data_IF_178516340474
#
_entry.id   IF_178516340474
#
_cell.length_a   1.000
_cell.length_b   1.000
_cell.length_c   1.000
_cell.angle_alpha   90.00
_cell.angle_beta   90.00
_cell.angle_gamma   90.00
#
_symmetry.space_group_name_H-M   'P 1'
#
loop_
_entity.id
_entity.type
_entity.pdbx_description
1 polymer ?
#
# COMPACT_ATOMS: atom_id res chain seq x y z
N UNK A 1 -12.99 11.78 -7.44
CA UNK A 1 -13.08 12.56 -8.43
C UNK A 1 -11.84 13.40 -8.25
N UNK A 2 -10.89 13.24 -9.29
CA UNK A 2 -9.30 14.11 -8.69
C UNK A 2 -10.10 15.86 -9.17
N UNK A 3 -9.91 16.74 -8.11
CA UNK A 3 -10.21 18.22 -9.03
C UNK A 3 -9.37 18.51 -9.83
N UNK A 4 -10.10 19.42 -11.02
CA UNK A 4 -9.44 19.49 -12.75
C UNK A 4 -8.78 20.16 -12.68
N UNK A 5 -8.50 20.97 -11.41
CA UNK A 5 -7.45 22.31 -11.30
C UNK A 5 -6.07 21.64 -10.48
N UNK A 6 -5.59 20.83 -10.59
CA UNK A 6 -4.16 20.65 -9.76
C UNK A 6 -3.35 21.57 -10.49
N UNK A 7 -3.49 21.95 -11.19
CA UNK A 7 -2.21 22.94 -11.46
C UNK A 7 -2.15 24.47 -10.44
N UNK A 8 -3.48 24.83 -9.91
CA UNK A 8 -3.44 25.84 -9.18
C UNK A 8 -3.40 25.60 -7.81
N UNK A 9 -2.78 24.73 -7.36
CA UNK A 9 -2.46 23.56 -5.79
C UNK A 9 -1.19 23.07 -6.34
N UNK A 10 -0.08 23.05 -6.45
CA UNK A 10 0.61 21.98 -6.82
C UNK A 10 0.78 21.05 -5.34
N UNK A 11 0.30 19.84 -5.73
CA UNK A 11 0.19 18.81 -4.34
C UNK A 11 1.96 18.67 -4.09
N UNK A 12 2.62 19.18 -3.00
CA UNK A 12 3.68 18.33 -2.33
C UNK A 12 3.53 17.60 -1.41
N UNK A 13 4.08 16.23 -2.23
CA UNK A 13 4.09 15.14 -1.53
C UNK A 13 5.80 14.78 -1.26
N UNK A 14 6.08 14.76 0.12
CA UNK A 14 7.18 14.94 0.63
C UNK A 14 7.54 13.01 1.13
N UNK A 15 8.64 12.71 1.13
CA UNK A 15 9.20 11.92 1.47
C UNK A 15 8.68 11.10 2.71
N UNK A 16 7.95 11.85 3.66
CA UNK A 16 7.52 11.65 4.70
C UNK A 16 5.99 11.02 4.73
N UNK A 17 5.42 11.38 3.62
CA UNK A 17 4.18 11.31 3.23
C UNK A 17 3.80 9.94 2.68
N UNK A 18 4.77 9.30 2.28
CA UNK A 18 4.96 7.84 1.25
C UNK A 18 4.12 7.54 2.52
N UNK A 19 4.33 6.58 3.62
CA UNK A 19 3.35 5.71 4.24
C UNK A 19 2.02 5.88 3.73
N UNK A 20 1.90 7.11 4.53
CA UNK A 20 -0.06 8.00 4.16
C UNK A 20 -0.56 7.41 3.00
N UNK A 21 0.15 7.70 1.85
CA UNK A 21 -0.31 7.49 0.50
C UNK A 21 -0.26 6.00 0.10
N UNK A 22 0.35 4.92 0.48
CA UNK A 22 0.57 3.54 0.83
C UNK A 22 -0.67 3.55 1.37
N UNK A 23 -0.92 3.98 2.78
CA UNK A 23 -2.24 3.69 3.35
C UNK A 23 -3.73 3.80 2.73
N UNK A 24 -3.27 5.29 1.55
CA UNK A 24 -4.55 5.73 1.04
C UNK A 24 -4.56 4.68 0.14
N UNK A 25 -3.59 4.47 -0.72
CA UNK A 25 -3.98 3.28 -1.55
C UNK A 25 -4.55 1.95 -1.58
N UNK A 26 -3.91 1.42 -0.37
CA UNK A 26 -4.26 0.37 0.33
C UNK A 26 -5.88 0.21 0.94
N UNK A 27 -6.27 1.33 1.42
CA UNK A 27 -7.79 1.83 1.63
C UNK A 27 -8.66 1.67 0.57
N UNK A 28 -8.42 2.65 -0.33
CA UNK A 28 -8.89 2.26 -1.54
C UNK A 28 -9.23 1.24 -2.40
N UNK A 29 -8.15 0.63 -2.25
CA UNK A 29 -8.49 -0.95 -2.89
C UNK A 29 -9.40 -2.27 -1.48
N UNK A 30 -9.49 -1.61 -0.78
CA UNK A 30 -10.16 -2.70 0.57
C UNK A 30 -9.22 -3.67 0.86
N UNK A 31 -8.05 -3.35 0.81
CA UNK A 31 -6.64 -3.78 1.53
C UNK A 31 -6.54 -3.81 2.98
N UNK A 32 -6.81 -2.61 3.19
CA UNK A 32 -6.80 -2.04 4.67
C UNK A 32 -8.13 -1.40 5.11
N UNK A 33 -8.21 -1.48 6.22
CA UNK A 33 -9.24 -0.34 7.01
C UNK A 33 -8.56 0.76 7.58
N UNK A 34 -9.65 1.71 7.71
CA UNK A 34 -9.32 3.36 8.48
C UNK A 34 -8.54 3.16 9.75
N UNK A 35 -8.39 1.77 10.71
CA UNK A 35 -7.98 1.31 12.00
C UNK A 35 -6.66 0.35 11.60
N UNK A 36 -6.27 0.40 10.04
CA UNK A 36 -5.60 -0.35 9.73
C UNK A 36 -5.50 -1.73 10.07
N UNK A 37 -6.75 -2.52 9.87
CA UNK A 37 -7.02 -3.97 10.06
C UNK A 37 -6.69 -4.37 8.26
N UNK A 38 -5.84 -5.35 8.09
CA UNK A 38 -5.48 -5.85 6.54
C UNK A 38 -6.75 -6.85 6.24
N UNK A 39 -7.69 -6.84 5.19
CA UNK A 39 -8.23 -7.94 4.48
C UNK A 39 -7.82 -8.37 3.42
N UNK A 40 -7.41 -9.83 4.23
CA UNK A 40 -6.08 -10.54 3.37
C UNK A 40 -6.78 -10.83 1.80
N UNK A 41 -8.46 -11.19 1.88
CA UNK A 41 -8.87 -12.06 0.81
C UNK A 41 -9.25 -10.77 -0.56
N UNK A 42 -9.08 -9.10 -0.35
CA UNK A 42 -9.16 -8.30 -1.02
C UNK A 42 -7.83 -8.17 -1.65
N UNK A 43 -7.05 -8.60 -0.71
CA UNK A 43 -5.00 -8.51 -1.53
C UNK A 43 -5.35 -9.32 -2.21
N UNK A 44 -5.27 -10.29 -1.85
CA UNK A 44 -4.85 -11.91 -3.16
C UNK A 44 -6.12 -11.40 -4.31
N UNK A 45 -7.16 -10.81 -4.14
CA UNK A 45 -8.33 -10.29 -5.13
C UNK A 45 -6.94 -9.25 -5.87
N UNK A 46 -6.13 -8.63 -5.78
CA UNK A 46 -5.58 -7.74 -6.08
C UNK A 46 -4.49 -8.05 -7.15
N UNK A 47 -3.76 -8.97 -5.92
CA UNK A 47 -2.37 -9.70 -6.72
C UNK A 47 -2.63 -10.35 -7.84
N UNK A 48 -3.97 -11.27 -7.99
CA UNK A 48 -4.98 -11.83 -9.33
C UNK A 48 -5.06 -10.82 -9.87
N UNK A 49 -5.56 -9.92 -9.84
CA UNK A 49 -5.71 -8.56 -10.99
C UNK A 49 -4.90 -8.24 -11.61
N UNK A 50 -3.58 -7.89 -11.11
CA UNK A 50 -1.95 -7.74 -11.34
C UNK A 50 -1.83 -8.78 -12.15
N UNK A 51 -1.69 -9.73 -11.54
CA UNK A 51 -0.62 -10.62 -12.10
C UNK A 51 -1.80 -11.55 -12.86
N UNK A 52 -2.69 -11.62 -13.52
CA UNK A 52 -3.83 -12.35 -14.11
C UNK A 52 -3.03 -13.09 -15.28
N UNK A 53 -1.69 -12.98 -15.57
CA UNK A 53 -1.50 -13.89 -16.51
C UNK A 53 -0.56 -14.43 -16.45
N UNK A 54 -0.18 -14.44 -14.93
CA UNK A 54 1.07 -15.19 -14.07
C UNK A 54 0.46 -15.91 -12.65
N UNK A 55 0.07 -17.45 -13.21
CA UNK A 55 -0.72 -17.84 -11.72
C UNK A 55 0.70 -18.36 -10.94
N UNK A 56 1.79 -18.13 -11.41
CA UNK A 56 2.65 -18.25 -10.63
C UNK A 56 2.71 -17.61 -9.31
N UNK A 57 2.48 -16.21 -9.66
CA UNK A 57 2.30 -15.37 -8.15
C UNK A 57 1.50 -15.44 -7.18
N UNK A 58 1.19 -16.20 -7.54
CA UNK A 58 -0.25 -16.72 -5.98
C UNK A 58 0.30 -17.86 -5.51
N UNK A 59 1.26 -18.77 -6.25
CA UNK A 59 1.51 -19.60 -5.05
C UNK A 59 3.07 -19.02 -4.60
N UNK A 60 3.76 -18.31 -4.52
CA UNK A 60 4.71 -17.78 -3.80
C UNK A 60 4.53 -15.93 -3.27
N UNK A 61 3.06 -16.21 -2.68
CA UNK A 61 2.67 -14.65 -2.73
C UNK A 61 2.58 -14.72 -0.25
N UNK A 62 3.08 -14.08 -0.09
CA UNK A 62 3.96 -13.66 1.49
C UNK A 62 3.08 -13.02 2.21
N UNK A 63 1.46 -12.24 1.79
CA UNK A 63 0.63 -11.99 1.88
C UNK A 63 0.13 -12.15 3.71
N UNK A 64 -0.42 -13.64 3.82
CA UNK A 64 -0.70 -13.59 5.05
C UNK A 64 0.23 -13.79 5.82
N UNK A 65 1.45 -14.35 5.81
CA UNK A 65 2.65 -13.87 6.73
C UNK A 65 3.25 -12.66 6.95
N UNK A 66 3.04 -12.12 6.20
CA UNK A 66 3.20 -10.24 6.27
C UNK A 66 2.34 -10.04 7.00
N UNK A 67 1.04 -10.00 6.86
CA UNK A 67 -0.06 -9.53 7.77
C UNK A 67 -0.11 -10.65 9.34
N UNK A 68 0.18 -11.33 9.17
CA UNK A 68 0.25 -11.72 10.53
C UNK A 68 1.74 -11.21 11.52
N UNK A 69 2.74 -11.11 10.97
CA UNK A 69 4.21 -10.52 11.14
C UNK A 69 3.92 -9.55 11.87
N UNK A 70 2.89 -8.27 11.04
CA UNK A 70 2.61 -7.29 11.46
C UNK A 70 1.40 -6.92 12.51
N UNK A 71 0.63 -7.76 12.71
CA UNK A 71 0.04 -7.45 13.94
C UNK A 71 0.91 -7.97 15.73
N UNK A 72 1.89 -8.50 15.42
CA UNK A 72 3.04 -9.02 16.62
C UNK A 72 3.63 -7.66 16.74
N UNK A 73 3.81 -6.39 15.86
CA UNK A 73 4.51 -5.43 15.96
C UNK A 73 3.53 -4.20 16.75
N UNK A 74 4.34 -3.45 17.37
CA UNK A 74 3.48 -2.35 18.22
C UNK A 74 3.10 -1.14 17.11
N UNK A 75 2.18 -1.41 16.12
CA UNK A 75 1.78 -0.27 15.71
C UNK A 75 0.64 0.23 14.87
N UNK A 76 -0.17 -0.32 16.39
CA UNK A 76 -1.98 -0.20 16.48
C UNK A 76 -1.82 1.33 16.47
N UNK A 77 -1.02 2.80 16.45
CA UNK A 77 -1.66 3.54 16.78
C UNK A 77 -0.90 4.58 15.09
N UNK A 78 -0.39 4.21 14.53
CA UNK A 78 0.38 4.33 13.37
C UNK A 78 0.13 3.22 12.32
N UNK A 79 -1.19 3.97 11.33
CA UNK A 79 -1.77 2.60 10.08
C UNK A 79 -0.96 3.23 9.18
N UNK A 80 -0.57 4.26 8.78
CA UNK A 80 0.35 4.75 8.18
C UNK A 80 1.62 3.89 7.66
N UNK A 81 2.28 4.18 8.94
CA UNK A 81 3.58 3.12 8.90
C UNK A 81 3.38 1.63 9.10
N UNK A 82 2.13 1.14 9.48
CA UNK A 82 1.28 -0.51 9.45
C UNK A 82 1.13 -0.82 7.88
N UNK A 83 0.79 0.59 6.79
CA UNK A 83 0.38 0.10 5.40
C UNK A 83 2.06 0.02 4.92
N UNK A 84 3.12 1.23 5.24
CA UNK A 84 4.18 0.83 4.20
C UNK A 84 4.99 -0.59 4.86
N UNK A 85 4.81 -1.04 5.94
CA UNK A 85 5.65 -2.13 6.19
C UNK A 85 4.69 -3.15 5.57
N UNK A 86 3.48 -3.52 5.38
CA UNK A 86 2.73 -4.28 4.35
C UNK A 86 3.41 -4.28 3.32
N UNK A 87 3.28 -3.09 2.62
CA UNK A 87 3.71 -3.01 1.13
C UNK A 87 5.19 -3.20 1.18
N UNK A 88 6.10 -2.94 2.32
CA UNK A 88 7.46 -3.36 2.03
C UNK A 88 7.72 -4.99 1.93
N UNK A 89 6.91 -5.88 2.94
CA UNK A 89 6.79 -7.26 2.82
C UNK A 89 6.03 -7.55 1.52
N UNK A 90 5.06 -7.38 1.86
CA UNK A 90 4.58 -7.90 0.04
C UNK A 90 5.11 -7.31 -1.13
N UNK A 91 5.75 -6.62 -1.26
CA UNK A 91 6.18 -5.40 -2.58
C UNK A 91 5.27 -5.23 -3.95
N UNK A 92 3.67 -5.18 -3.18
CA UNK A 92 2.61 -4.77 -3.75
C UNK A 92 2.84 -4.03 -4.70
N UNK A 93 3.22 -2.42 -4.29
CA UNK A 93 3.29 -1.51 -4.87
C UNK A 93 4.71 -1.00 -4.94
N UNK A 94 5.56 -1.02 -5.76
CA UNK A 94 6.60 0.08 -6.09
C UNK A 94 5.75 1.31 -6.13
N UNK A 95 6.90 2.29 -5.47
CA UNK A 95 6.80 3.04 -5.77
C UNK A 95 8.45 4.47 -6.07
N UNK A 96 8.28 4.99 -7.16
CA UNK A 96 9.30 5.47 -7.64
C UNK A 96 9.41 7.14 -7.11
N UNK A 97 10.78 7.44 -6.82
CA UNK A 97 10.54 9.01 -6.56
C UNK A 97 11.38 9.16 -8.05
N UNK A 98 11.32 10.09 -9.04
CA UNK A 98 12.03 10.73 -9.04
C UNK A 98 12.60 12.44 -8.24
N UNK A 99 13.91 12.32 -8.01
CA UNK A 99 14.40 13.53 -7.73
C UNK A 99 13.96 14.58 -8.32
N UNK A 100 13.45 15.55 -8.27
CA UNK A 100 13.73 16.73 -8.87
C UNK A 100 14.99 17.10 -9.24
N UNK A 101 15.85 16.56 -9.92
CA UNK A 101 17.42 16.91 -10.05
C UNK A 101 17.55 18.32 -10.60
N UNK A 102 18.24 19.40 -9.86
CA UNK A 102 18.49 20.97 -10.28
C UNK A 102 18.42 20.93 -11.63
#
# INVERSE_FOLDING_TARGET
>A
MYPRNLYKYPLHIDRNDIPCIIHCVLKKFGIMSNDGIINIRNYYRRVQAIHRYDPRVLISDVGETCAQNINGMNLDHDVCKKAKVFNDCTQLYVISYKDLED
#
